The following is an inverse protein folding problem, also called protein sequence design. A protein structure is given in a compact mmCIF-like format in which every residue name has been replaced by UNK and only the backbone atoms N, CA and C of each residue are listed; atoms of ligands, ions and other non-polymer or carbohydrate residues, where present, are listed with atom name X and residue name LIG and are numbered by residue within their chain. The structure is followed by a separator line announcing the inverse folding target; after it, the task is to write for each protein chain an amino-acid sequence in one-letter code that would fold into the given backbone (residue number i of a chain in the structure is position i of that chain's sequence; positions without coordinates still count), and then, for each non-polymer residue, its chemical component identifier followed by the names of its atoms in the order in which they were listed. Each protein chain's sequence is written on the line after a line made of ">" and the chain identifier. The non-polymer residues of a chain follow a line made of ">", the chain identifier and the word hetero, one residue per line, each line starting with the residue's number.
data_IF_584309856615
#
_entry.id   IF_584309856615
#
_cell.length_a   1.000
_cell.length_b   1.000
_cell.length_c   1.000
_cell.angle_alpha   90.00
_cell.angle_beta   90.00
_cell.angle_gamma   90.00
#
_symmetry.space_group_name_H-M   'P 1'
#
loop_
_entity.id
_entity.type
_entity.pdbx_description
1 polymer ?
#
# COMPACT_ATOMS: atom_id res chain seq x y z
N UNK A 1 11.07 -0.18 -20.82
CA UNK A 1 10.41 0.60 -21.65
C UNK A 1 9.35 -0.43 -22.56
N UNK A 2 9.44 -1.49 -23.36
CA UNK A 2 8.31 -1.89 -24.66
C UNK A 2 7.10 -2.16 -23.36
N UNK A 3 7.01 -2.76 -22.21
CA UNK A 3 5.55 -2.93 -21.73
C UNK A 3 4.92 -1.53 -20.92
N UNK A 4 6.03 -0.52 -20.56
CA UNK A 4 5.57 1.00 -20.23
C UNK A 4 4.72 1.61 -21.60
N UNK A 5 5.19 0.87 -23.37
CA UNK A 5 4.60 1.47 -24.69
C UNK A 5 3.10 0.99 -24.73
N UNK A 6 2.86 -0.56 -24.29
CA UNK A 6 1.97 -0.90 -24.54
C UNK A 6 0.50 -1.25 -23.34
N UNK A 7 1.43 -0.80 -21.93
CA UNK A 7 0.46 -0.86 -20.90
C UNK A 7 -1.18 -0.55 -21.28
N UNK A 8 -2.07 -1.15 -20.84
CA UNK A 8 -3.97 -0.50 -20.40
C UNK A 8 -3.49 0.03 -19.16
N UNK A 9 -3.03 -0.88 -18.19
CA UNK A 9 -3.23 -0.70 -16.88
C UNK A 9 -1.52 -0.49 -15.71
N UNK A 10 -1.54 0.17 -14.91
CA UNK A 10 0.16 -0.46 -14.14
C UNK A 10 -0.33 -0.56 -12.83
N UNK A 11 -0.18 -1.61 -12.28
CA UNK A 11 -0.17 -1.59 -11.12
C UNK A 11 1.75 -1.85 -10.35
N UNK A 12 1.84 -0.78 -9.48
CA UNK A 12 2.78 -0.21 -8.75
C UNK A 12 2.77 -0.72 -7.37
N UNK A 13 3.42 -2.28 -7.68
CA UNK A 13 3.26 -2.93 -5.94
C UNK A 13 4.73 -3.26 -5.30
N UNK A 14 5.79 -2.90 -6.34
CA UNK A 14 7.24 -2.47 -6.47
C UNK A 14 7.54 -1.56 -4.88
N UNK A 15 8.16 -2.07 -3.80
CA UNK A 15 8.41 -1.41 -2.90
C UNK A 15 9.76 -2.12 -2.15
N UNK A 16 10.73 -1.01 -1.37
CA UNK A 16 11.25 -1.54 -0.06
C UNK A 16 10.74 -1.47 1.27
N UNK A 17 10.55 -2.67 1.86
CA UNK A 17 9.87 -2.12 3.50
C UNK A 17 11.13 -2.89 4.74
N UNK A 18 12.01 -3.58 4.22
CA UNK A 18 12.73 -3.63 5.36
C UNK A 18 14.39 -3.40 4.87
N UNK A 19 14.90 -2.24 4.48
CA UNK A 19 15.58 -2.05 3.70
C UNK A 19 16.99 -2.05 4.48
N UNK A 20 18.60 -2.46 4.31
CA UNK A 20 19.80 -2.51 5.07
C UNK A 20 19.89 -1.05 5.52
N UNK A 21 19.67 -0.29 4.78
CA UNK A 21 19.96 1.28 5.43
C UNK A 21 18.59 2.09 5.28
N UNK A 22 18.67 3.22 5.85
CA UNK A 22 17.39 3.93 5.35
C UNK A 22 17.10 4.76 3.88
N UNK A 23 18.60 5.13 3.21
CA UNK A 23 18.69 5.33 1.60
C UNK A 23 17.74 4.67 0.83
N UNK A 24 17.65 3.60 1.02
CA UNK A 24 16.86 2.36 0.51
C UNK A 24 15.63 2.39 0.34
N UNK A 25 14.88 3.01 1.44
CA UNK A 25 13.31 3.34 1.20
C UNK A 25 13.36 4.30 0.57
N UNK A 26 14.06 5.19 0.20
CA UNK A 26 14.22 6.88 -0.89
C UNK A 26 14.35 5.80 -2.56
N UNK A 27 15.26 5.36 -2.77
CA UNK A 27 15.60 4.48 -3.70
C UNK A 27 14.79 3.66 -4.53
N UNK A 28 14.17 2.87 -3.43
CA UNK A 28 13.22 1.32 -4.02
C UNK A 28 12.05 2.26 -3.89
N UNK A 29 11.52 2.95 -2.91
CA UNK A 29 10.09 3.71 -3.07
C UNK A 29 9.79 4.60 -4.01
N UNK A 30 10.35 5.92 -3.86
CA UNK A 30 10.67 6.93 -4.87
C UNK A 30 11.51 6.73 -6.44
N UNK A 31 12.69 6.40 -6.16
CA UNK A 31 13.57 6.15 -7.51
C UNK A 31 12.60 5.61 -8.05
N UNK A 32 12.08 3.90 -7.83
CA UNK A 32 11.85 3.40 -9.01
C UNK A 32 10.01 3.68 -9.33
N UNK A 33 9.57 4.50 -8.83
CA UNK A 33 8.60 5.09 -9.02
C UNK A 33 8.93 6.14 -9.76
N UNK A 34 9.84 6.98 -10.41
CA UNK A 34 9.99 8.13 -10.60
C UNK A 34 10.68 7.41 -12.17
N UNK A 35 11.37 6.11 -12.21
CA UNK A 35 11.72 5.76 -13.44
C UNK A 35 10.60 5.17 -14.11
N UNK A 36 10.06 4.65 -13.69
CA UNK A 36 8.55 3.84 -13.96
C UNK A 36 7.37 4.70 -14.34
N UNK A 37 7.35 6.32 -13.24
CA UNK A 37 6.23 7.31 -14.65
C UNK A 37 6.77 8.28 -15.64
N UNK A 38 8.16 8.50 -15.61
CA UNK A 38 9.54 8.61 -16.31
C UNK A 38 9.36 8.09 -17.73
N UNK A 39 9.20 6.66 -17.66
CA UNK A 39 9.40 6.10 -19.03
C UNK A 39 7.74 5.96 -19.68
N UNK A 40 6.78 5.88 -19.13
CA UNK A 40 5.85 6.26 -19.29
C UNK A 40 5.03 7.22 -19.71
N UNK A 41 5.93 8.44 -19.74
CA UNK A 41 5.83 9.85 -20.18
C UNK A 41 6.64 10.02 -21.56
N UNK A 42 7.67 8.90 -21.76
CA UNK A 42 8.28 9.41 -22.47
C UNK A 42 7.77 8.53 -23.66
N UNK A 43 7.09 7.45 -23.79
CA UNK A 43 6.33 6.27 -24.64
C UNK A 43 4.33 7.54 -24.82
N UNK A 44 4.27 8.72 -23.88
CA UNK A 44 3.39 9.45 -24.10
C UNK A 44 1.76 8.55 -23.69
N UNK A 45 2.29 7.38 -23.24
CA UNK A 45 1.32 6.38 -22.55
C UNK A 45 0.93 6.86 -21.21
N UNK A 46 -0.97 7.11 -21.50
CA UNK A 46 -1.44 7.92 -20.11
C UNK A 46 -2.84 6.95 -20.18
N UNK A 47 -2.28 5.43 -19.66
CA UNK A 47 -2.87 4.24 -18.80
C UNK A 47 -3.02 4.73 -17.22
N UNK A 48 -4.11 4.27 -17.05
CA UNK A 48 -4.16 3.97 -15.28
C UNK A 48 -3.17 4.12 -14.40
N UNK A 49 -2.55 4.32 -13.24
CA UNK A 49 -1.45 4.04 -12.42
C UNK A 49 -2.38 3.50 -11.17
N UNK A 50 -1.62 2.56 -10.76
CA UNK A 50 -1.75 2.17 -9.18
C UNK A 50 -0.88 2.18 -8.41
N UNK A 51 -0.93 3.09 -7.44
CA UNK A 51 0.43 3.15 -6.42
C UNK A 51 -0.15 1.96 -4.89
N UNK A 52 0.32 1.30 -4.46
CA UNK A 52 0.89 0.68 -3.34
C UNK A 52 1.33 0.88 -2.41
N UNK A 53 0.61 2.45 -1.85
CA UNK A 53 0.75 2.65 -0.72
C UNK A 53 0.44 2.41 0.95
N UNK A 54 1.02 3.11 1.71
CA UNK A 54 0.67 2.65 3.36
C UNK A 54 -0.09 3.62 3.78
N UNK A 55 -1.37 3.13 4.67
CA UNK A 55 -1.52 4.03 5.72
C UNK A 55 -0.27 4.54 6.61
N UNK A 56 0.91 4.10 6.48
CA UNK A 56 2.08 4.98 7.43
C UNK A 56 2.09 5.84 6.44
N UNK A 57 2.62 6.44 5.57
CA UNK A 57 2.19 7.59 4.38
C UNK A 57 1.78 9.00 5.24
N UNK A 58 0.17 8.69 6.07
CA UNK A 58 -0.31 9.66 6.95
C UNK A 58 0.85 10.49 7.41
N UNK A 59 2.11 9.99 8.44
CA UNK A 59 2.63 10.56 8.93
C UNK A 59 1.49 10.80 10.35
N UNK A 60 0.54 9.79 10.71
CA UNK A 60 -0.07 10.67 11.87
C UNK A 60 0.20 9.27 13.10
N UNK A 61 0.37 9.87 14.14
CA UNK A 61 0.05 8.92 15.48
C UNK A 61 1.72 8.22 15.66
N UNK A 62 1.65 7.07 15.54
CA UNK A 62 2.90 6.16 15.54
C UNK A 62 3.90 6.31 14.85
N UNK A 63 3.41 6.26 13.45
CA UNK A 63 4.00 7.02 12.07
C UNK A 63 5.04 8.15 11.49
N UNK A 64 4.21 9.17 12.69
CA UNK A 64 4.92 10.70 12.87
C UNK A 64 6.48 10.37 12.33
N UNK A 65 7.25 9.72 12.40
CA UNK A 65 8.82 9.60 12.28
C UNK A 65 9.13 8.25 11.40
N UNK A 66 7.89 7.60 10.48
CA UNK A 66 8.30 6.57 10.28
C UNK A 66 9.07 6.95 8.63
N UNK A 67 10.31 6.55 8.46
CA UNK A 67 11.27 6.74 7.44
C UNK A 67 10.68 5.85 6.33
N UNK A 68 10.08 4.99 6.52
CA UNK A 68 9.31 4.14 5.26
C UNK A 68 8.08 5.13 5.53
N UNK A 69 7.44 5.79 5.99
CA UNK A 69 6.16 6.72 5.41
C UNK A 69 6.29 7.21 4.90
N UNK A 70 7.39 8.19 5.13
CA UNK A 70 8.08 9.63 4.46
C UNK A 70 8.34 9.22 3.06
N UNK A 71 8.80 7.91 2.76
CA UNK A 71 9.40 7.29 1.24
C UNK A 71 8.15 6.75 0.79
N UNK A 72 7.42 6.38 1.09
CA UNK A 72 5.89 6.48 0.31
C UNK A 72 4.72 7.26 0.50
N UNK A 73 4.78 8.04 1.38
CA UNK A 73 4.16 10.04 1.48
C UNK A 73 5.05 11.06 0.06
N UNK A 74 6.48 10.28 -0.40
CA UNK A 74 6.75 11.23 -1.44
C UNK A 74 6.37 10.37 -2.78
N UNK A 75 6.41 9.11 -2.86
CA UNK A 75 5.69 8.48 -4.12
C UNK A 75 4.29 8.86 -4.05
N UNK A 76 3.71 8.87 -3.26
CA UNK A 76 2.08 9.46 -3.92
C UNK A 76 2.10 10.56 -4.36
N UNK A 77 3.15 12.34 -3.65
CA UNK A 77 3.04 12.99 -4.19
C UNK A 77 3.67 12.87 -5.84
N UNK A 78 4.28 12.45 -5.97
CA UNK A 78 5.20 12.45 -7.80
C UNK A 78 3.97 11.39 -8.33
N UNK A 79 3.29 10.60 -8.16
CA UNK A 79 2.11 9.78 -8.48
C UNK A 79 0.95 11.04 -8.69
N UNK A 80 0.60 11.79 -8.17
CA UNK A 80 -0.42 13.31 -8.10
C UNK A 80 0.11 13.95 -9.15
N UNK A 81 1.22 13.89 -8.93
CA UNK A 81 2.07 15.45 -9.88
C UNK A 81 1.94 14.70 -11.57
N UNK A 82 2.44 13.72 -11.37
CA UNK A 82 2.26 12.68 -13.02
C UNK A 82 0.58 13.00 -13.50
N UNK A 83 0.30 12.53 -12.62
CA UNK A 83 -1.69 12.88 -13.32
C UNK A 83 -1.95 13.85 -13.32
N UNK A 84 -1.83 15.08 -12.80
CA UNK A 84 -1.75 16.41 -13.25
C UNK A 84 -1.49 17.06 -14.68
N UNK A 85 -0.11 16.40 -14.69
CA UNK A 85 0.60 16.75 -16.10
C UNK A 85 0.68 15.65 -17.28
N UNK A 86 -0.06 14.88 -16.80
CA UNK A 86 -0.07 13.72 -18.02
C UNK A 86 -1.71 14.14 -18.47
N UNK A 87 -2.35 14.05 -17.34
CA UNK A 87 -4.00 13.64 -17.57
C UNK A 87 -4.51 12.00 -16.89
N UNK A 88 -3.26 11.08 -17.15
CA UNK A 88 -3.47 9.87 -16.25
C UNK A 88 -4.34 10.16 -15.41
N UNK A 89 -5.25 8.57 -15.49
CA UNK A 89 -5.67 8.36 -14.20
C UNK A 89 -5.06 7.83 -13.26
N UNK A 90 -4.99 8.19 -11.74
CA UNK A 90 -3.63 7.88 -10.60
C UNK A 90 -4.84 7.68 -9.57
N UNK A 91 -4.53 6.01 -9.21
CA UNK A 91 -4.69 5.60 -8.05
C UNK A 91 -4.03 5.08 -6.89
N UNK A 92 -3.89 6.02 -5.69
CA UNK A 92 -2.59 6.19 -4.62
C UNK A 92 -4.14 5.24 -3.41
N UNK A 93 -3.12 3.95 -3.12
CA UNK A 93 -3.69 2.80 -1.76
C UNK A 93 -2.87 3.02 -1.00
N UNK A 94 -3.69 3.36 0.23
CA UNK A 94 -2.95 3.51 1.66
C UNK A 94 -3.59 2.39 2.08
N UNK A 95 -3.04 1.32 1.89
CA UNK A 95 -2.82 -0.23 2.86
C UNK A 95 -2.56 -0.15 3.78
N UNK A 96 -3.73 -0.58 4.94
CA UNK A 96 -3.49 -0.77 6.15
C UNK A 96 -2.51 -2.27 6.24
N UNK A 97 -2.65 -2.81 7.69
CA UNK A 97 -1.84 -4.52 7.44
C UNK A 97 -2.34 -5.29 6.17
N UNK A 98 -1.86 -6.20 5.93
CA UNK A 98 -2.17 -7.21 5.22
C UNK A 98 -1.76 -8.26 5.46
N UNK A 99 -3.07 -9.43 5.34
CA UNK A 99 -3.03 -10.53 5.79
C UNK A 99 -3.66 -12.15 5.06
N UNK A 100 -3.55 -13.17 5.40
CA UNK A 100 -4.35 -14.12 4.67
C UNK A 100 -3.29 -15.22 3.29
N UNK A 101 -3.65 -15.81 2.32
CA UNK A 101 -2.89 -17.27 1.74
C UNK A 101 -1.41 -16.13 1.25
N UNK A 102 -0.81 -17.34 1.27
CA UNK A 102 0.95 -16.90 0.71
C UNK A 102 1.83 -15.59 1.32
N UNK A 103 0.96 -15.29 2.90
CA UNK A 103 2.06 -14.25 3.85
C UNK A 103 2.88 -15.12 4.30
N UNK A 104 4.55 -14.29 4.29
CA UNK A 104 5.72 -15.02 4.40
C UNK A 104 5.72 -14.66 6.00
N UNK A 105 5.65 -15.75 7.07
CA UNK A 105 5.65 -15.63 8.43
C UNK A 105 7.05 -14.95 8.88
N UNK A 106 7.24 -14.32 10.05
CA UNK A 106 8.25 -14.24 10.14
C UNK A 106 8.88 -12.65 9.78
N UNK A 107 8.05 -11.89 9.07
CA UNK A 107 8.14 -10.58 8.21
C UNK A 107 7.43 -10.01 8.30
N UNK A 108 6.43 -9.73 7.50
CA UNK A 108 5.47 -7.89 7.60
C UNK A 108 4.12 -8.36 8.43
N UNK A 109 3.48 -9.79 8.89
CA UNK A 109 2.19 -9.98 9.35
C UNK A 109 2.48 -10.53 10.59
N UNK A 110 2.07 -9.85 11.81
CA UNK A 110 1.39 -10.80 12.79
C UNK A 110 0.83 -12.20 12.58
N UNK A 111 -0.64 -11.73 11.54
CA UNK A 111 -1.21 -13.00 11.74
C UNK A 111 -0.58 -14.11 11.00
N UNK A 112 0.19 -13.88 10.13
CA UNK A 112 1.10 -14.99 9.41
C UNK A 112 2.12 -15.51 10.13
N UNK A 113 2.82 -14.83 11.26
CA UNK A 113 3.57 -15.04 12.09
C UNK A 113 2.82 -16.23 13.20
N UNK A 114 2.15 -15.55 13.69
CA UNK A 114 0.72 -16.41 15.10
C UNK A 114 0.68 -17.59 14.81
N UNK A 115 0.03 -17.66 13.48
CA UNK A 115 -0.49 -19.09 12.60
C UNK A 115 0.69 -20.15 12.50
N UNK A 116 2.13 -19.77 11.75
CA UNK A 116 2.84 -20.15 11.44
C UNK A 116 3.61 -20.97 12.78
N UNK A 117 3.38 -19.95 13.85
CA UNK A 117 4.09 -20.63 15.62
C UNK A 117 3.22 -21.60 16.20
N UNK A 118 1.80 -21.25 15.70
CA UNK A 118 1.08 -22.16 16.52
C UNK A 118 1.07 -23.38 15.65
N UNK A 119 1.29 -23.25 14.34
CA UNK A 119 1.42 -24.51 13.40
C UNK A 119 2.29 -25.43 13.76
N UNK A 120 3.60 -24.79 14.28
CA UNK A 120 4.79 -25.22 14.47
C UNK A 120 5.37 -25.67 15.78
N UNK A 121 4.23 -25.51 16.82
CA UNK A 121 4.32 -25.60 18.39
C UNK A 121 5.53 -24.79 18.72
N UNK A 122 5.87 -23.41 18.12
CA UNK A 122 6.91 -21.84 18.39
C UNK A 122 5.66 -21.28 19.08
N UNK A 123 6.70 -20.80 20.20
CA UNK A 123 5.96 -20.15 20.92
C UNK A 123 5.39 -18.43 20.40
N UNK A 124 3.93 -17.73 20.66
CA UNK A 124 4.04 -16.65 20.35
C UNK A 124 4.51 -15.71 21.49
N UNK A 125 4.95 -14.45 20.61
CA UNK A 125 5.33 -13.26 21.44
C UNK A 125 4.98 -12.09 21.03
N UNK A 126 3.79 -11.48 22.10
CA UNK A 126 2.88 -10.08 22.09
C UNK A 126 3.71 -9.19 23.21
N UNK A 127 4.14 -8.43 22.29
CA UNK A 127 4.96 -7.13 22.62
C UNK A 127 3.82 -6.14 23.70
N UNK A 128 2.53 -5.64 23.35
CA UNK A 128 1.58 -5.06 23.53
C UNK A 128 -0.07 -5.84 23.28
N UNK A 129 -0.42 -6.72 24.02
CA UNK A 129 -1.62 -7.14 23.85
C UNK A 129 -2.58 -6.27 23.44
N UNK A 130 -2.74 -5.04 23.52
CA UNK A 130 -4.03 -4.04 23.52
C UNK A 130 -3.63 -3.20 22.16
N UNK A 131 -2.16 -3.52 21.29
CA UNK A 131 -2.20 -2.50 20.29
C UNK A 131 -3.11 -3.18 19.36
N UNK A 132 -3.86 -2.02 18.35
CA UNK A 132 -4.65 -2.01 17.74
C UNK A 132 -4.37 -2.13 16.02
N UNK A 133 -4.47 -3.14 15.33
CA UNK A 133 -4.51 -3.21 14.33
C UNK A 133 -5.73 -3.26 13.34
N UNK A 134 -5.57 -2.47 12.13
CA UNK A 134 -6.19 -2.62 10.86
C UNK A 134 -5.70 -3.61 10.41
N UNK A 135 -6.60 -4.37 9.33
CA UNK A 135 -6.30 -5.75 8.98
C UNK A 135 -7.51 -5.41 7.52
N UNK A 136 -6.72 -6.03 5.99
CA UNK A 136 -7.12 -6.22 5.03
C UNK A 136 -6.50 -7.43 4.81
N UNK A 137 -7.92 -8.03 4.27
CA UNK A 137 -7.58 -9.61 4.08
C UNK A 137 -7.45 -9.56 2.28
N UNK A 138 -6.27 -10.55 2.38
CA UNK A 138 -5.63 -11.02 0.52
C UNK A 138 -6.73 -10.40 -0.33
N UNK A 139 -7.32 -11.34 -0.32
CA UNK A 139 -8.70 -11.31 -1.51
C UNK A 139 -9.67 -10.61 -1.49
N UNK A 140 -10.08 -9.95 -0.52
CA UNK A 140 -10.61 -8.32 -0.62
C UNK A 140 -9.80 -7.48 -1.50
N UNK A 141 -8.59 -7.37 -0.95
CA UNK A 141 -7.43 -6.13 -1.40
C UNK A 141 -7.76 -6.95 -3.22
N UNK A 142 -7.31 -8.29 -3.56
CA UNK A 142 -7.00 -8.56 -5.24
C UNK A 142 -8.59 -8.43 -5.69
N UNK A 143 -9.75 -8.28 -4.69
CA UNK A 143 -11.47 -8.07 -5.31
C UNK A 143 -11.43 -6.18 -5.62
N UNK A 144 -10.64 -5.44 -5.12
CA UNK A 144 -10.71 -4.30 -5.32
C UNK A 144 -9.88 -3.41 -6.12
N UNK A 145 -8.67 -4.72 -6.34
CA UNK A 145 -7.39 -3.92 -7.90
C UNK A 145 -8.52 -4.31 -8.83
N UNK A 146 -9.39 -5.70 -9.26
CA UNK A 146 -9.96 -5.56 -10.17
C UNK A 146 -11.20 -4.77 -10.06
N UNK A 147 -11.52 -4.42 -9.23
CA UNK A 147 -12.75 -3.16 -10.01
C UNK A 147 -11.85 -1.76 -10.18
N UNK A 148 -10.82 -2.03 -9.76
CA UNK A 148 -10.13 -0.51 -10.07
C UNK A 148 -9.66 -0.71 -11.49
N UNK A 149 -9.24 -2.01 -12.06
CA UNK A 149 -9.02 -2.47 -13.16
C UNK A 149 -10.47 -2.13 -14.18
N UNK A 150 -11.22 -2.22 -13.71
CA UNK A 150 -12.95 -1.78 -14.38
C UNK A 150 -12.86 -0.54 -14.09
N UNK A 151 -12.41 0.65 -13.66
CA UNK A 151 -12.87 1.71 -13.66
C UNK A 151 -13.79 2.09 -12.43
N UNK A 152 -13.79 1.11 -11.62
CA UNK A 152 -14.78 1.27 -10.38
C UNK A 152 -13.75 1.40 -9.17
N UNK A 153 -12.82 2.17 -8.84
CA UNK A 153 -11.90 2.14 -7.48
C UNK A 153 -13.11 2.47 -6.55
N UNK A 154 -12.53 2.31 -5.28
CA UNK A 154 -13.27 2.71 -3.71
C UNK A 154 -12.52 4.15 -3.47
N UNK A 155 -12.87 5.29 -4.27
CA UNK A 155 -12.53 6.80 -3.91
C UNK A 155 -12.61 6.88 -2.78
N UNK A 156 -11.60 7.56 -1.36
CA UNK A 156 -11.65 8.12 -0.47
C UNK A 156 -10.66 9.65 -0.51
N UNK A 157 -11.04 9.97 0.88
CA UNK A 157 -9.89 11.01 1.44
C UNK A 157 -10.00 10.42 2.80
N UNK A 158 -8.96 10.71 3.65
CA UNK A 158 -8.32 10.44 5.12
C UNK A 158 -8.88 11.47 6.24
N UNK A 159 -9.50 10.97 7.06
CA UNK A 159 -9.97 11.53 8.59
C UNK A 159 -9.02 10.78 9.49
N UNK A 160 -7.73 11.34 9.53
CA UNK A 160 -7.09 11.05 10.21
C UNK A 160 -6.57 9.88 9.89
N UNK A 161 -6.39 8.48 10.33
CA UNK A 161 -6.01 6.98 9.63
C UNK A 161 -7.09 6.37 8.88
N UNK A 162 -8.46 7.21 8.98
CA UNK A 162 -9.41 6.44 8.64
C UNK A 162 -10.27 6.93 7.21
N UNK A 163 -10.44 6.00 6.19
CA UNK A 163 -10.92 6.33 4.93
C UNK A 163 -12.43 7.20 4.95
N UNK A 164 -12.94 7.98 4.37
CA UNK A 164 -13.74 8.65 4.47
C UNK A 164 -14.67 8.76 3.04
N UNK A 165 -14.80 7.54 2.36
CA UNK A 165 -15.28 7.23 0.71
C UNK A 165 -16.16 8.55 0.13
N UNK A 166 -16.12 8.82 -1.04
CA UNK A 166 -16.89 9.65 -2.16
C UNK A 166 -16.11 9.95 -3.28
N UNK A 167 -16.80 9.58 -4.12
CA UNK A 167 -16.47 9.57 -5.51
C UNK A 167 -15.47 10.65 -5.99
N UNK A 168 -15.02 11.90 -5.48
CA UNK A 168 -14.26 13.09 -5.75
C UNK A 168 -12.68 12.68 -4.90
N UNK A 169 -12.51 11.99 -4.23
CA UNK A 169 -11.74 11.57 -2.89
C UNK A 169 -10.50 11.42 -4.27
N UNK A 170 -9.17 11.82 -3.37
CA UNK A 170 -7.99 11.74 -3.65
C UNK A 170 -6.97 10.41 -3.75
N UNK A 171 -8.09 10.00 -2.81
CA UNK A 171 -7.22 8.17 -2.51
C UNK A 171 -7.96 7.63 -2.84
N UNK A 172 -7.75 5.78 -2.85
CA UNK A 172 -8.42 5.22 -2.72
C UNK A 172 -8.12 3.92 -1.89
N UNK A 173 -9.44 3.47 -1.01
CA UNK A 173 -9.44 2.15 -0.02
C UNK A 173 -10.14 0.88 -0.17
N UNK A 174 -9.83 0.08 0.08
CA UNK A 174 -10.19 -1.42 0.10
C UNK A 174 -11.59 -0.75 0.94
N UNK A 175 -13.30 -1.57 0.58
CA UNK A 175 -14.14 -0.88 1.13
C UNK A 175 -14.19 -1.75 2.88
N UNK A 176 -13.79 -3.14 3.09
CA UNK A 176 -13.72 -3.92 4.17
C UNK A 176 -12.55 -4.15 4.62
N UNK A 177 -12.12 -3.75 5.88
CA UNK A 177 -11.26 -4.11 6.56
C UNK A 177 -11.37 -4.07 7.99
N UNK A 178 -10.86 -5.01 9.00
CA UNK A 178 -11.03 -5.20 10.22
C UNK A 178 -10.26 -4.94 11.19
N UNK A 179 -10.67 -4.38 12.44
CA UNK A 179 -9.82 -4.07 13.20
C UNK A 179 -9.79 -4.40 14.47
N UNK A 180 -8.96 -4.56 15.09
CA UNK A 180 -8.13 -5.92 16.13
C UNK A 180 -7.28 -5.60 16.84
N UNK A 181 -7.03 -6.30 18.18
CA UNK A 181 -6.20 -6.25 19.02
C UNK A 181 -4.78 -7.20 18.65
N UNK A 182 -3.88 -6.53 19.01
CA UNK A 182 -2.72 -8.15 19.18
C UNK A 182 -2.98 -9.19 20.05
N UNK A 183 -4.17 -8.90 21.07
CA UNK A 183 -4.42 -9.78 22.18
C UNK A 183 -5.10 -10.95 21.51
N UNK A 184 -6.31 -10.22 20.62
CA UNK A 184 -7.34 -11.04 20.12
C UNK A 184 -6.85 -11.69 19.42
N UNK A 185 -5.77 -11.14 18.16
CA UNK A 185 -5.20 -12.25 17.29
C UNK A 185 -4.47 -13.37 17.61
N UNK A 186 -4.00 -13.36 18.97
CA UNK A 186 -2.73 -14.34 19.96
C UNK A 186 -3.47 -15.38 20.87
#
# INVERSE_FOLDING_TARGET
>A
DHFCAEADFVFNLAGVNRPKNNDEFMQGNFGFASTLLDTLKSHANRCPVMLSSSIQATLIGRYGESDYGKSKLAGEELFFTYGQETGAPVLVYRFPNLFGKWCRPNYNSAVATFCNNTANDLPITVNDRATELELLYIDDLVEEMLDALEGKPHRCDYDGLTPVFHDSGRYCAAPVTHKVTLGEIA
#
